data_IF_680199794864
#
_entry.id   IF_680199794864
#
_cell.length_a   1.000
_cell.length_b   1.000
_cell.length_c   1.000
_cell.angle_alpha   90.00
_cell.angle_beta   90.00
_cell.angle_gamma   90.00
#
_symmetry.space_group_name_H-M   'P 1'
#
loop_
_entity.id
_entity.type
_entity.pdbx_description
1 polymer ?
#
# COMPACT_ATOMS: atom_id res chain seq x y z
N UNK A 1 41.56 30.48 -46.52
CA UNK A 1 41.38 29.37 -45.73
C UNK A 1 41.30 30.03 -44.42
N UNK A 2 40.04 29.95 -43.47
CA UNK A 2 39.91 30.35 -41.99
C UNK A 2 40.00 29.04 -41.36
N UNK A 3 40.86 29.38 -40.19
CA UNK A 3 40.67 29.72 -38.69
C UNK A 3 40.02 28.15 -37.96
N UNK A 4 41.16 27.34 -37.18
CA UNK A 4 41.29 26.70 -36.13
C UNK A 4 41.93 27.30 -34.93
N UNK A 5 40.80 27.27 -33.70
CA UNK A 5 41.10 26.78 -32.17
C UNK A 5 40.42 27.13 -31.26
N UNK A 6 39.59 26.31 -31.08
CA UNK A 6 39.05 25.54 -29.46
C UNK A 6 39.47 26.37 -28.21
N UNK A 7 38.51 27.52 -27.89
CA UNK A 7 38.12 27.98 -26.64
C UNK A 7 37.45 27.11 -25.62
N UNK A 8 36.64 26.05 -26.00
CA UNK A 8 35.90 25.85 -24.93
C UNK A 8 35.90 24.46 -24.13
N UNK A 9 36.88 24.27 -24.32
CA UNK A 9 37.59 23.12 -23.12
C UNK A 9 37.48 23.72 -21.75
N UNK A 10 38.23 25.28 -21.28
CA UNK A 10 38.34 25.39 -19.82
C UNK A 10 36.90 25.71 -19.64
N UNK A 11 35.74 26.15 -20.40
CA UNK A 11 34.39 26.14 -19.34
C UNK A 11 33.93 24.42 -18.64
N UNK A 12 34.41 23.29 -19.58
CA UNK A 12 34.07 22.56 -19.47
C UNK A 12 34.32 21.31 -18.31
N UNK A 13 35.35 21.81 -17.63
CA UNK A 13 35.85 21.23 -16.95
C UNK A 13 35.88 22.08 -15.49
N UNK A 14 35.47 23.65 -15.55
CA UNK A 14 35.31 24.68 -14.25
C UNK A 14 33.29 23.67 -14.61
N UNK A 15 32.42 23.34 -15.27
CA UNK A 15 30.95 23.02 -15.07
C UNK A 15 31.11 21.49 -13.94
N UNK A 16 31.94 20.88 -14.67
CA UNK A 16 32.39 19.05 -13.96
C UNK A 16 32.91 19.57 -12.61
N UNK A 17 33.92 20.06 -12.35
CA UNK A 17 34.29 20.50 -11.16
C UNK A 17 33.00 21.08 -10.03
N UNK A 18 32.14 22.31 -10.78
CA UNK A 18 31.15 22.70 -10.00
C UNK A 18 30.19 21.60 -9.34
N UNK A 19 29.94 21.01 -10.27
CA UNK A 19 28.51 19.01 -10.29
C UNK A 19 28.99 18.59 -8.83
N UNK A 20 30.75 18.31 -8.99
CA UNK A 20 31.15 17.00 -8.13
C UNK A 20 31.21 17.94 -6.62
N UNK A 21 31.04 19.09 -6.17
CA UNK A 21 31.02 19.66 -4.84
C UNK A 21 29.41 19.91 -4.49
N UNK A 22 28.28 19.74 -5.14
CA UNK A 22 27.31 19.58 -4.80
C UNK A 22 27.03 17.96 -3.53
N UNK A 23 26.51 18.31 -2.31
CA UNK A 23 26.75 17.37 -1.38
C UNK A 23 25.18 16.69 -2.03
N UNK A 24 25.53 15.68 -2.81
CA UNK A 24 24.06 14.67 -3.24
C UNK A 24 23.75 14.56 -1.50
N UNK A 25 22.31 15.38 -1.22
CA UNK A 25 21.62 15.35 0.19
C UNK A 25 21.41 13.47 -0.17
N UNK A 26 21.49 12.74 0.63
CA UNK A 26 21.30 11.20 0.41
C UNK A 26 19.72 11.71 1.71
N UNK A 27 18.44 12.43 0.72
CA UNK A 27 17.30 12.33 1.65
C UNK A 27 17.75 10.97 2.16
N UNK A 28 16.82 10.97 3.80
CA UNK A 28 16.49 10.37 4.97
C UNK A 28 15.53 9.58 4.14
N UNK A 29 15.52 8.16 3.96
CA UNK A 29 14.33 7.31 4.34
C UNK A 29 13.23 7.74 4.97
N UNK A 30 11.63 7.98 4.25
CA UNK A 30 10.79 8.15 5.36
C UNK A 30 10.72 7.10 6.46
N UNK A 31 10.53 7.21 7.79
CA UNK A 31 10.17 6.11 8.37
C UNK A 31 9.20 5.59 8.01
N UNK A 32 9.16 3.98 8.81
CA UNK A 32 7.65 3.48 8.74
C UNK A 32 6.70 4.30 9.46
N UNK A 33 5.40 4.25 8.50
CA UNK A 33 4.44 5.36 9.43
C UNK A 33 3.07 3.87 9.20
N UNK A 34 2.52 4.33 10.35
CA UNK A 34 1.01 3.63 10.05
C UNK A 34 -0.03 4.74 10.97
N UNK A 35 -1.14 4.85 9.76
CA UNK A 35 -2.00 5.51 10.51
C UNK A 35 -3.35 5.23 10.49
N UNK A 36 -4.14 5.09 11.70
CA UNK A 36 -5.84 4.09 11.99
C UNK A 36 -6.46 5.71 11.73
N UNK A 37 -7.34 5.37 11.09
CA UNK A 37 -8.45 6.41 10.47
C UNK A 37 -9.86 6.10 11.57
N UNK A 38 -10.20 7.01 12.23
CA UNK A 38 -11.43 7.06 12.64
C UNK A 38 -12.63 7.04 11.59
N UNK A 39 -12.97 5.96 11.52
CA UNK A 39 -13.95 5.48 10.59
C UNK A 39 -15.56 5.24 11.33
N UNK A 40 -15.32 5.85 12.87
CA UNK A 40 -16.84 5.26 13.95
C UNK A 40 -16.84 3.63 13.97
N UNK A 41 -17.75 3.11 13.12
CA UNK A 41 -17.58 1.43 13.25
C UNK A 41 -16.32 1.11 12.16
N UNK A 42 -15.83 -0.50 12.78
CA UNK A 42 -15.00 -1.13 11.89
C UNK A 42 -13.50 -0.11 12.28
N UNK A 43 -12.77 -0.99 11.47
CA UNK A 43 -11.26 -0.23 10.68
C UNK A 43 -11.32 0.28 10.16
N UNK A 44 -10.12 0.39 9.71
CA UNK A 44 -9.26 1.33 8.62
C UNK A 44 -8.12 1.87 9.42
N UNK A 45 -6.79 0.99 8.28
CA UNK A 45 -5.33 1.68 8.61
C UNK A 45 -4.72 1.93 7.41
N UNK A 46 -3.64 2.56 7.34
CA UNK A 46 -3.10 2.66 6.32
C UNK A 46 -1.28 2.30 6.75
N UNK A 47 -0.46 1.93 6.28
CA UNK A 47 0.89 1.73 6.19
C UNK A 47 1.26 2.29 5.61
N UNK A 48 2.24 2.88 5.48
CA UNK A 48 3.34 3.42 4.30
C UNK A 48 4.80 3.24 4.98
N UNK A 49 5.40 2.64 3.87
CA UNK A 49 6.74 1.99 3.73
C UNK A 49 7.74 2.95 3.88
N UNK A 50 8.79 3.20 4.25
CA UNK A 50 10.28 4.01 3.65
C UNK A 50 10.23 3.95 2.36
N UNK A 51 10.24 2.93 1.57
CA UNK A 51 9.91 2.40 0.05
C UNK A 51 9.06 3.61 -0.97
N UNK A 52 8.65 3.67 -0.27
CA UNK A 52 7.48 5.03 -1.31
C UNK A 52 5.95 3.85 -1.30
N UNK A 53 6.04 2.71 -0.72
CA UNK A 53 5.04 1.82 -1.17
C UNK A 53 4.08 1.94 0.07
N UNK A 54 2.40 1.57 -0.18
CA UNK A 54 1.57 2.28 0.72
C UNK A 54 0.42 0.70 0.96
N UNK A 55 0.33 0.30 1.81
CA UNK A 55 -1.31 -0.75 2.10
C UNK A 55 -2.19 -0.13 3.03
N UNK A 56 -3.53 0.06 2.39
CA UNK A 56 -4.27 -0.36 3.22
C UNK A 56 -5.07 -1.08 4.19
N UNK A 57 -5.02 -1.09 4.99
CA UNK A 57 -5.80 -2.45 5.53
C UNK A 57 -7.68 -1.89 6.54
N UNK A 58 -8.40 -2.53 5.52
CA UNK A 58 -9.94 -1.97 6.05
C UNK A 58 -10.48 -0.84 5.35
N UNK A 59 -11.22 -0.37 5.45
CA UNK A 59 -12.40 1.08 4.51
C UNK A 59 -13.23 1.58 5.91
N UNK A 60 -13.60 1.00 6.64
CA UNK A 60 -14.81 1.01 7.44
C UNK A 60 -15.93 0.84 7.41
N UNK A 61 -17.26 1.60 7.57
CA UNK A 61 -18.19 1.48 7.18
C UNK A 61 -18.59 1.78 5.94
N UNK A 62 -18.23 2.63 5.64
CA UNK A 62 -18.35 4.10 4.39
C UNK A 62 -18.87 5.08 4.91
N UNK A 63 -18.62 5.58 5.89
CA UNK A 63 -19.25 6.86 6.73
C UNK A 63 -18.50 7.67 6.30
N UNK A 64 -16.82 7.58 6.73
CA UNK A 64 -15.94 8.31 6.13
C UNK A 64 -15.29 8.20 4.87
N UNK A 65 -14.91 9.51 4.43
CA UNK A 65 -13.83 9.40 3.13
C UNK A 65 -12.60 9.21 2.99
N UNK A 66 -12.67 7.75 3.17
CA UNK A 66 -11.11 7.06 2.82
C UNK A 66 -10.23 7.58 2.17
N UNK A 67 -10.69 7.42 1.01
CA UNK A 67 -10.19 8.56 0.03
C UNK A 67 -9.69 9.90 0.11
N UNK A 68 -10.37 10.60 0.73
CA UNK A 68 -9.78 11.99 0.87
C UNK A 68 -8.47 11.46 2.21
N UNK A 69 -9.01 10.79 3.36
CA UNK A 69 -7.75 10.46 4.65
C UNK A 69 -6.31 10.17 3.81
N UNK A 70 -6.60 8.57 3.25
CA UNK A 70 -5.69 8.89 2.46
C UNK A 70 -4.46 9.81 1.64
N UNK A 71 -5.38 10.47 1.08
CA UNK A 71 -4.75 11.63 0.22
C UNK A 71 -4.18 12.44 0.73
N UNK A 72 -4.96 13.08 2.26
CA UNK A 72 -4.56 13.60 3.69
C UNK A 72 -3.45 12.94 3.98
N UNK A 73 -3.49 12.24 4.22
CA UNK A 73 -2.08 11.39 4.64
C UNK A 73 -0.71 11.07 4.40
N UNK A 74 -0.84 11.34 2.76
CA UNK A 74 0.06 11.28 1.89
C UNK A 74 0.33 9.74 0.92
N UNK A 75 -0.87 9.50 0.85
CA UNK A 75 -0.57 8.05 0.30
C UNK A 75 -0.27 8.53 -1.45
N UNK A 76 0.64 7.85 -1.67
CA UNK A 76 0.68 7.15 -3.34
C UNK A 76 -0.44 6.96 -4.01
N UNK A 77 -0.47 7.49 -5.67
CA UNK A 77 -1.41 6.87 -6.89
C UNK A 77 -1.38 5.58 -6.26
N UNK A 78 -0.62 4.47 -6.05
CA UNK A 78 -0.42 3.77 -6.10
C UNK A 78 -0.67 2.63 -5.06
N UNK A 79 -1.87 1.67 -4.58
CA UNK A 79 -1.59 1.39 -3.22
C UNK A 79 -1.62 -0.40 -3.26
N UNK A 80 -1.43 -0.69 -2.08
CA UNK A 80 -1.83 -2.18 -2.10
C UNK A 80 -3.14 -2.08 -1.09
N UNK A 81 -3.94 -3.02 -0.87
CA UNK A 81 -5.17 -3.48 0.06
C UNK A 81 -5.39 -4.42 0.57
N UNK A 82 -5.77 -4.64 1.87
CA UNK A 82 -5.69 -5.94 2.75
C UNK A 82 -7.26 -5.62 3.04
N UNK A 83 -8.06 -7.03 3.15
CA UNK A 83 -9.59 -6.65 3.42
C UNK A 83 -9.61 -7.94 4.66
N UNK A 84 -9.69 -7.52 5.99
CA UNK A 84 -9.15 -8.57 7.13
C UNK A 84 -10.33 -9.36 7.01
N UNK A 85 -11.92 -8.89 6.99
CA UNK A 85 -13.26 -9.98 6.18
C UNK A 85 -14.28 -9.05 5.99
N UNK A 86 -15.14 -9.82 5.13
CA UNK A 86 -15.78 -9.12 4.65
C UNK A 86 -17.34 -8.49 5.00
N UNK A 87 -17.14 -8.00 6.01
CA UNK A 87 -18.38 -7.09 6.99
C UNK A 87 -18.67 -5.76 6.33
N UNK A 88 -19.59 -5.65 6.07
CA UNK A 88 -19.78 -4.35 5.44
C UNK A 88 -19.27 -2.78 6.59
N UNK A 89 -19.12 -2.96 7.87
CA UNK A 89 -18.43 -2.53 8.40
C UNK A 89 -16.59 -2.36 8.43
N UNK A 90 -16.47 -3.46 7.78
CA UNK A 90 -14.53 -3.24 6.91
C UNK A 90 -14.43 -3.06 6.15
N UNK A 91 -15.41 -3.03 5.35
CA UNK A 91 -15.11 -3.05 3.60
C UNK A 91 -16.07 -1.75 3.04
N UNK A 92 -17.12 -1.60 3.25
CA UNK A 92 -18.09 -0.72 3.42
C UNK A 92 -17.16 0.48 2.05
N UNK A 93 -16.48 1.02 3.21
CA UNK A 93 -15.33 2.31 2.34
C UNK A 93 -14.44 1.71 1.13
N UNK A 94 -14.38 0.86 0.73
CA UNK A 94 -13.84 -0.17 0.31
C UNK A 94 -14.00 0.32 -1.65
N UNK A 95 -14.85 0.18 -2.16
CA UNK A 95 -15.28 0.71 -3.57
C UNK A 95 -14.55 1.92 -3.67
N UNK A 96 -15.06 2.94 -3.49
CA UNK A 96 -14.39 4.45 -3.51
C UNK A 96 -12.77 3.99 -3.47
N UNK A 97 -12.36 3.43 -2.48
CA UNK A 97 -10.93 3.46 -2.76
C UNK A 97 -10.39 2.85 -4.35
N UNK A 98 -10.61 1.23 -4.42
CA UNK A 98 -10.43 0.55 -5.88
C UNK A 98 -10.98 1.44 -7.32
N UNK A 99 -11.69 2.81 -7.31
CA UNK A 99 -12.29 3.40 -8.29
C UNK A 99 -11.07 4.53 -8.54
N UNK A 100 -10.48 4.92 -7.43
CA UNK A 100 -9.95 6.44 -7.22
C UNK A 100 -7.98 6.22 -6.60
N UNK A 101 -7.23 4.98 -6.48
CA UNK A 101 -6.32 4.56 -6.42
C UNK A 101 -5.95 3.39 -7.34
N UNK A 102 -4.61 3.42 -8.13
CA UNK A 102 -4.22 1.99 -8.90
C UNK A 102 -4.16 1.16 -7.95
N UNK A 103 -4.89 0.16 -7.32
CA UNK A 103 -4.77 -0.60 -7.00
C UNK A 103 -3.64 -1.87 -7.63
N UNK A 104 -1.92 -2.15 -6.42
CA UNK A 104 -1.63 -2.54 -6.99
C UNK A 104 -1.67 -4.38 -6.50
N UNK A 105 -1.92 -4.69 -5.95
CA UNK A 105 -2.32 -6.05 -5.03
C UNK A 105 -3.60 -5.34 -3.98
N UNK A 106 -4.62 -6.68 -4.05
CA UNK A 106 -5.71 -6.87 -2.92
C UNK A 106 -5.61 -7.90 -2.04
N UNK A 107 -5.51 -8.15 -1.04
CA UNK A 107 -5.44 -9.37 -0.02
C UNK A 107 -6.55 -9.93 0.97
N UNK A 108 -7.10 -10.79 0.68
CA UNK A 108 -8.36 -10.99 1.33
C UNK A 108 -8.49 -12.35 1.99
N UNK A 109 -9.20 -12.81 3.07
CA UNK A 109 -9.77 -13.93 3.44
C UNK A 109 -9.70 -15.17 2.08
N UNK A 110 -10.66 -14.44 1.57
CA UNK A 110 -11.45 -15.25 0.35
C UNK A 110 -13.21 -15.65 0.59
N UNK A 111 -13.60 -15.45 2.11
CA UNK A 111 -14.71 -15.66 2.53
C UNK A 111 -15.60 -14.85 1.92
N UNK A 112 -16.32 -15.84 0.77
CA UNK A 112 -17.68 -14.80 -0.03
C UNK A 112 -19.10 -14.81 1.13
N UNK A 113 -18.92 -13.36 1.04
CA UNK A 113 -20.01 -12.27 1.99
C UNK A 113 -20.40 -11.19 1.48
N UNK A 114 -21.83 -11.33 0.99
CA UNK A 114 -23.16 -9.96 0.84
C UNK A 114 -22.64 -9.19 -0.41
N UNK A 115 -23.46 -8.48 -1.18
CA UNK A 115 -23.09 -8.08 -1.81
C UNK A 115 -22.00 -6.82 -2.36
N UNK A 116 -21.86 -6.41 -1.36
CA UNK A 116 -20.88 -5.17 -1.22
C UNK A 116 -19.57 -6.06 -1.82
N UNK A 117 -19.32 -7.25 -0.64
CA UNK A 117 -17.79 -8.18 -1.07
C UNK A 117 -17.69 -8.46 -2.63
N UNK A 118 -18.69 -9.11 -3.37
CA UNK A 118 -18.77 -8.85 -5.17
C UNK A 118 -18.53 -7.87 -5.82
N UNK A 119 -19.47 -6.76 -5.43
CA UNK A 119 -18.97 -5.51 -5.81
C UNK A 119 -17.68 -4.92 -5.80
N UNK A 120 -16.79 -5.21 -4.63
CA UNK A 120 -15.16 -4.68 -4.98
C UNK A 120 -14.73 -6.23 -5.67
N UNK A 121 -14.58 -7.24 -5.26
CA UNK A 121 -13.93 -8.27 -6.12
C UNK A 121 -14.68 -8.19 -7.83
N UNK A 122 -15.75 -7.96 -8.19
CA UNK A 122 -15.85 -7.29 -9.77
C UNK A 122 -15.08 -6.23 -9.95
N UNK A 123 -14.80 -5.32 -8.89
CA UNK A 123 -14.14 -4.28 -9.65
C UNK A 123 -12.79 -4.40 -9.66
N UNK A 124 -12.14 -5.19 -8.33
CA UNK A 124 -11.07 -5.66 -8.89
C UNK A 124 -10.75 -6.15 -10.17
N UNK A 125 -11.37 -7.54 -10.46
CA UNK A 125 -11.39 -8.28 -11.40
C UNK A 125 -11.56 -7.40 -12.97
N UNK A 126 -12.44 -6.53 -12.99
CA UNK A 126 -12.54 -5.42 -14.28
C UNK A 126 -11.20 -4.72 -14.59
N UNK A 127 -10.24 -4.52 -13.55
CA UNK A 127 -9.69 -3.55 -13.80
C UNK A 127 -7.97 -4.38 -13.67
N UNK A 128 -8.02 -5.70 -13.85
CA UNK A 128 -7.13 -6.92 -13.95
C UNK A 128 -6.00 -7.04 -12.23
N UNK A 129 -7.00 -6.23 -11.26
CA UNK A 129 -5.82 -6.13 -10.14
C UNK A 129 -5.25 -7.58 -9.42
N UNK A 130 -4.08 -7.67 -9.55
CA UNK A 130 -3.38 -9.02 -8.65
C UNK A 130 -4.19 -9.34 -7.32
N UNK A 131 -4.98 -10.01 -7.09
CA UNK A 131 -5.82 -10.72 -6.37
C UNK A 131 -5.10 -11.93 -5.67
N UNK A 132 -4.96 -12.36 -4.01
CA UNK A 132 -4.19 -13.19 -3.20
C UNK A 132 -5.63 -13.47 -1.97
N UNK A 133 -6.03 -14.78 -2.31
CA UNK A 133 -6.10 -15.26 -1.06
C UNK A 133 -5.38 -15.56 0.36
N UNK A 134 -5.16 -14.91 1.50
CA UNK A 134 -4.25 -15.18 2.03
C UNK A 134 -4.12 -16.35 2.83
N UNK A 135 -3.15 -16.96 3.51
CA UNK A 135 -3.22 -18.24 4.62
C UNK A 135 -1.93 -18.01 5.77
N UNK A 136 -2.30 -18.73 6.67
CA UNK A 136 -1.09 -18.55 7.86
C UNK A 136 -0.05 -18.69 7.40
N UNK A 137 1.33 -18.58 7.37
CA UNK A 137 2.57 -19.15 7.15
C UNK A 137 2.87 -17.92 5.62
N UNK A 138 2.08 -17.67 4.97
CA UNK A 138 2.28 -16.78 3.70
C UNK A 138 3.02 -15.39 4.28
N UNK A 139 4.18 -15.09 3.47
CA UNK A 139 4.80 -13.19 3.40
C UNK A 139 4.83 -12.79 2.69
N UNK A 140 5.18 -11.55 2.41
CA UNK A 140 4.96 -10.20 1.63
C UNK A 140 5.73 -9.29 2.49
N UNK A 141 6.61 -8.26 1.25
CA UNK A 141 7.63 -7.71 1.89
C UNK A 141 7.85 -6.39 0.81
N UNK A 142 7.50 -5.04 1.68
CA UNK A 142 7.53 -3.95 1.32
C UNK A 142 8.92 -3.49 1.63
N UNK A 143 9.80 -3.42 0.84
CA UNK A 143 11.53 -2.89 1.15
C UNK A 143 11.63 -3.24 2.35
N UNK A 144 11.97 -3.43 3.48
CA UNK A 144 12.57 -4.03 4.48
C UNK A 144 11.80 -3.92 5.70
N UNK A 145 10.38 -4.09 5.46
CA UNK A 145 9.41 -4.48 6.53
C UNK A 145 8.66 -6.00 5.65
N UNK A 146 8.78 -6.30 6.42
CA UNK A 146 7.76 -7.84 6.35
C UNK A 146 6.67 -8.01 6.82
N UNK A 147 5.23 -8.44 6.27
CA UNK A 147 3.71 -8.77 6.73
C UNK A 147 3.94 -10.65 6.70
N UNK A 148 3.65 -10.83 8.26
CA UNK A 148 3.49 -12.59 7.83
C UNK A 148 2.12 -12.77 8.23
N UNK A 149 1.24 -13.63 7.74
CA UNK A 149 -0.02 -14.09 7.96
C UNK A 149 -0.02 -14.96 9.16
N UNK A 150 -0.75 -14.58 9.72
CA UNK A 150 -0.75 -15.66 11.29
C UNK A 150 -2.02 -16.26 11.24
N UNK A 151 -3.10 -15.89 10.52
CA UNK A 151 -4.56 -16.49 10.43
C UNK A 151 -5.73 -16.18 8.97
N UNK A 152 -5.76 -16.42 8.83
CA UNK A 152 -6.72 -18.39 8.86
C UNK A 152 -5.55 -19.06 8.01
N UNK A 153 -5.64 -20.52 8.93
CA UNK A 153 -4.84 -21.50 8.38
C UNK A 153 -5.76 -21.93 7.30
N UNK A 154 -5.08 -22.74 6.58
CA UNK A 154 -5.33 -23.20 5.62
C UNK A 154 -6.58 -24.77 5.47
N UNK A 155 -7.72 -24.30 4.95
CA UNK A 155 -8.90 -25.31 5.27
C UNK A 155 -9.99 -25.06 6.49
N UNK A 156 -9.22 -23.76 7.31
CA UNK A 156 -10.41 -23.17 8.13
C UNK A 156 -11.33 -22.75 8.10
N UNK A 157 -12.55 -23.69 9.07
CA UNK A 157 -13.46 -23.13 8.99
C UNK A 157 -14.46 -21.97 9.80
N UNK A 158 -14.69 -20.76 9.37
CA UNK A 158 -15.34 -19.98 10.83
C UNK A 158 -16.62 -20.53 11.32
N UNK A 159 -16.82 -20.44 12.25
CA UNK A 159 -18.35 -20.54 13.45
C UNK A 159 -18.67 -18.79 12.92
N UNK A 160 -17.83 -17.83 12.72
CA UNK A 160 -18.79 -16.91 12.17
C UNK A 160 -17.83 -15.98 11.71
N UNK A 161 -18.36 -14.99 10.71
CA UNK A 161 -17.25 -14.33 9.91
C UNK A 161 -16.28 -13.22 10.55
N UNK A 162 -16.69 -12.86 11.65
CA UNK A 162 -15.15 -12.09 12.46
C UNK A 162 -14.23 -13.56 12.32
N UNK A 163 -14.14 -14.79 12.36
CA UNK A 163 -13.34 -15.25 12.65
C UNK A 163 -12.55 -16.11 11.27
N UNK A 164 -13.08 -15.53 9.97
CA UNK A 164 -12.16 -15.70 9.09
C UNK A 164 -11.11 -14.47 8.81
N UNK A 165 -11.25 -13.13 9.88
CA UNK A 165 -10.62 -12.50 9.57
C UNK A 165 -9.27 -12.43 9.47
N UNK A 166 -8.42 -12.10 8.43
CA UNK A 166 -6.63 -12.23 8.01
C UNK A 166 -5.82 -11.05 9.53
N UNK A 167 -5.14 -12.37 10.27
CA UNK A 167 -4.34 -11.83 11.27
C UNK A 167 -2.94 -11.70 10.63
N UNK A 168 -2.15 -10.42 11.07
CA UNK A 168 -0.69 -10.58 10.80
C UNK A 168 0.10 -9.74 11.28
N UNK A 169 0.94 -10.00 11.53
CA UNK A 169 2.49 -9.53 11.76
C UNK A 169 3.29 -8.47 11.18
N UNK A 170 3.15 -7.61 11.34
CA UNK A 170 4.24 -6.48 10.53
C UNK A 170 5.46 -6.54 11.59
N UNK A 171 6.77 -6.91 10.66
CA UNK A 171 8.32 -6.62 11.09
C UNK A 171 8.58 -5.98 10.47
N UNK A 172 9.43 -4.88 11.31
CA UNK A 172 10.51 -3.86 10.63
C UNK A 172 11.42 -3.59 11.23
N UNK A 173 13.12 -3.45 10.80
CA UNK A 173 13.93 -3.50 11.02
C UNK A 173 14.53 -4.37 12.61
N UNK A 174 14.55 -5.85 12.20
CA UNK A 174 14.98 -6.86 13.47
C UNK A 174 14.74 -5.73 15.00
N UNK A 175 13.46 -5.63 15.40
CA UNK A 175 13.68 -6.05 16.76
C UNK A 175 12.34 -6.82 17.39
#
# INVERSE_FOLDING_TARGET
MPKRSLRTIPLIILIIALCARLPIACAKEPPLKIVFFDVGQGDSAAIYFPNGEALLVDAGAGKTDIVRKLRETGAPKSISILMTHPHSDHIGGMLPVVKEFNIIHAYDTGYPYSRIYENILNRLLAVNVQYSVVRSGQKFTFGEAQITILHPDEGFEPHDINDSSVVFMLSYRDN
#
